data_IF_630008082772
#
_entry.id   IF_630008082772
#
_cell.length_a   1.000
_cell.length_b   1.000
_cell.length_c   1.000
_cell.angle_alpha   90.00
_cell.angle_beta   90.00
_cell.angle_gamma   90.00
#
_symmetry.space_group_name_H-M   'P 1'
#
loop_
_entity.id
_entity.type
_entity.pdbx_description
1 polymer ?
#
# COMPACT_ATOMS: atom_id res chain seq x y z
N UNK A 1 66.17 -51.10 35.57
CA UNK A 1 66.59 -49.84 36.02
C UNK A 1 65.90 -48.71 35.82
N UNK A 2 66.08 -48.25 37.13
CA UNK A 2 64.97 -46.57 37.43
C UNK A 2 65.67 -45.96 36.80
N UNK A 3 64.74 -44.41 36.34
CA UNK A 3 64.79 -43.57 36.31
C UNK A 3 63.53 -42.47 36.39
N UNK A 4 62.68 -41.89 37.35
CA UNK A 4 62.41 -40.54 37.64
C UNK A 4 62.37 -39.38 36.26
N UNK A 5 61.45 -38.62 36.53
CA UNK A 5 60.58 -38.18 37.53
C UNK A 5 59.97 -37.33 37.32
N UNK A 6 58.68 -36.28 37.42
CA UNK A 6 58.12 -35.53 37.68
C UNK A 6 58.31 -34.40 36.88
N UNK A 7 56.98 -34.25 36.25
CA UNK A 7 56.49 -32.11 36.01
C UNK A 7 55.04 -32.39 35.96
N UNK A 8 54.19 -31.83 36.63
CA UNK A 8 52.84 -31.30 36.55
C UNK A 8 52.89 -30.38 35.85
N UNK A 9 51.95 -30.17 34.94
CA UNK A 9 50.56 -28.94 34.84
C UNK A 9 49.43 -29.38 34.42
N UNK A 10 48.67 -28.73 35.08
CA UNK A 10 47.03 -28.43 34.74
C UNK A 10 46.85 -27.79 33.47
N UNK A 11 45.90 -28.33 32.62
CA UNK A 11 44.96 -27.35 31.96
C UNK A 11 43.78 -27.74 31.51
N UNK A 12 42.38 -27.71 31.83
CA UNK A 12 41.23 -28.14 31.55
C UNK A 12 40.48 -27.43 31.00
N UNK A 13 40.54 -27.02 29.59
CA UNK A 13 39.77 -26.66 28.61
C UNK A 13 38.97 -26.53 28.11
N UNK A 14 37.51 -26.59 29.09
CA UNK A 14 36.21 -27.48 28.32
C UNK A 14 35.83 -25.64 27.62
N UNK A 15 36.00 -26.71 26.11
CA UNK A 15 35.38 -25.04 25.10
C UNK A 15 34.07 -25.14 25.06
N UNK A 16 33.59 -23.97 25.63
CA UNK A 16 31.98 -24.02 25.65
C UNK A 16 31.39 -23.52 24.23
N UNK A 17 30.49 -23.90 23.75
CA UNK A 17 30.10 -23.83 22.20
C UNK A 17 28.88 -22.55 22.63
N UNK A 18 29.83 -21.35 22.01
CA UNK A 18 29.27 -20.00 22.07
C UNK A 18 27.83 -20.25 20.97
N UNK A 19 26.79 -20.59 21.00
CA UNK A 19 25.64 -20.34 19.75
C UNK A 19 25.29 -19.47 19.83
N UNK A 20 26.17 -18.53 19.21
CA UNK A 20 25.58 -17.30 18.24
C UNK A 20 24.12 -17.08 18.33
N UNK A 21 23.19 -16.66 19.02
CA UNK A 21 21.67 -16.33 18.76
C UNK A 21 21.61 -14.85 18.31
N UNK A 22 22.21 -15.17 17.03
CA UNK A 22 21.50 -14.11 16.11
C UNK A 22 20.24 -14.11 16.21
N UNK A 23 19.84 -13.05 17.15
CA UNK A 23 17.88 -12.87 17.34
C UNK A 23 17.91 -11.66 15.98
N UNK A 24 17.24 -12.27 14.81
CA UNK A 24 16.74 -11.39 14.15
C UNK A 24 15.74 -10.48 14.46
N UNK A 25 15.91 -9.11 13.93
CA UNK A 25 15.14 -8.01 14.39
C UNK A 25 13.24 -8.51 14.35
N UNK A 26 12.24 -8.13 14.88
CA UNK A 26 11.32 -9.28 14.62
C UNK A 26 10.77 -8.34 13.36
N UNK A 27 10.32 -8.85 12.04
CA UNK A 27 10.11 -8.51 10.95
C UNK A 27 8.70 -8.00 11.41
N UNK A 28 8.68 -6.85 10.90
CA UNK A 28 7.69 -5.75 10.85
C UNK A 28 6.33 -6.28 10.13
N UNK A 29 5.64 -6.93 11.04
CA UNK A 29 4.19 -7.47 10.50
C UNK A 29 3.40 -6.32 9.97
N UNK A 30 3.35 -5.01 10.22
CA UNK A 30 2.33 -3.89 9.45
C UNK A 30 2.64 -3.76 8.21
N UNK A 31 1.35 -2.60 8.06
CA UNK A 31 1.22 -2.15 6.57
C UNK A 31 2.67 -1.51 6.45
N UNK A 32 3.40 -1.08 5.57
CA UNK A 32 4.45 -0.02 5.33
C UNK A 32 3.53 1.35 5.37
N UNK A 33 4.45 2.48 5.89
CA UNK A 33 3.79 3.80 6.17
C UNK A 33 4.01 4.04 4.89
N UNK A 34 2.98 5.06 4.74
CA UNK A 34 2.98 6.09 3.30
C UNK A 34 4.56 6.93 3.09
N UNK A 35 4.62 7.25 2.31
CA UNK A 35 5.89 8.38 1.67
C UNK A 35 5.06 9.48 2.67
N UNK A 36 6.28 10.19 3.89
CA UNK A 36 5.81 11.66 4.33
C UNK A 36 5.17 12.62 3.18
N UNK A 37 4.15 13.47 3.54
CA UNK A 37 3.63 14.32 2.96
C UNK A 37 2.50 13.65 2.01
N UNK A 38 1.94 12.79 1.84
CA UNK A 38 0.99 12.39 1.06
C UNK A 38 -0.37 11.99 1.85
N UNK A 39 -1.13 12.86 0.56
CA UNK A 39 -2.79 13.42 0.81
C UNK A 39 -3.51 13.00 0.23
N UNK A 40 -4.89 13.28 -0.16
CA UNK A 40 -6.10 13.46 -0.77
C UNK A 40 -5.83 14.65 -1.10
N UNK A 41 -6.15 14.93 -2.67
CA UNK A 41 -7.02 16.07 -3.42
C UNK A 41 -7.88 15.96 -3.88
N UNK A 42 -8.87 16.45 -4.57
CA UNK A 42 -10.04 16.48 -5.28
C UNK A 42 -9.93 17.93 -6.43
N UNK A 43 -9.88 17.38 -7.82
CA UNK A 43 -9.71 18.71 -9.25
C UNK A 43 -10.58 17.93 -10.07
N UNK A 44 -10.86 19.63 -10.94
CA UNK A 44 -11.95 19.22 -12.03
C UNK A 44 -10.36 18.67 -13.12
N UNK A 45 -10.78 18.68 -14.52
CA UNK A 45 -9.78 18.38 -15.84
C UNK A 45 -10.76 18.98 -16.17
N UNK A 46 -10.27 19.16 -17.66
CA UNK A 46 -10.76 19.67 -18.60
C UNK A 46 -12.45 18.96 -19.27
N UNK A 47 -11.90 18.13 -19.46
CA UNK A 47 -12.85 16.63 -20.18
C UNK A 47 -14.30 16.76 -18.82
N UNK A 48 -14.73 17.99 -18.24
CA UNK A 48 -15.44 17.44 -17.53
C UNK A 48 -15.74 16.28 -16.35
N UNK A 49 -14.14 15.80 -16.03
CA UNK A 49 -14.34 14.75 -15.07
C UNK A 49 -14.09 15.46 -13.65
N UNK A 50 -14.07 14.95 -12.74
CA UNK A 50 -13.81 14.88 -11.60
C UNK A 50 -12.87 13.95 -11.18
N UNK A 51 -11.85 14.18 -10.49
CA UNK A 51 -10.73 13.23 -10.16
C UNK A 51 -10.10 13.81 -8.63
N UNK A 52 -9.58 12.40 -7.75
CA UNK A 52 -9.33 12.60 -6.05
C UNK A 52 -7.92 11.30 -6.34
N UNK A 53 -7.22 12.09 -5.85
CA UNK A 53 -5.54 11.68 -6.28
C UNK A 53 -5.15 11.74 -4.50
N UNK A 54 -4.91 10.66 -4.03
CA UNK A 54 -3.76 10.21 -2.96
C UNK A 54 -2.50 10.34 -3.61
N UNK A 55 -1.60 11.70 -3.36
CA UNK A 55 -0.02 11.71 -3.62
C UNK A 55 0.73 12.56 -2.91
N UNK A 56 1.72 13.17 -3.72
CA UNK A 56 2.47 14.03 -3.08
C UNK A 56 2.06 15.22 -3.96
N UNK A 57 2.02 16.13 -3.53
CA UNK A 57 1.59 17.92 -3.66
C UNK A 57 2.57 17.84 -4.84
N UNK A 58 2.23 18.88 -6.19
CA UNK A 58 3.05 19.51 -6.72
C UNK A 58 4.38 17.89 -7.28
N UNK A 59 3.71 16.56 -7.89
CA UNK A 59 4.86 15.79 -8.07
C UNK A 59 4.27 14.64 -8.66
N UNK A 60 4.54 14.05 -9.30
CA UNK A 60 3.78 12.76 -9.84
C UNK A 60 3.95 11.56 -9.28
N UNK A 61 4.22 11.23 -8.02
CA UNK A 61 4.49 10.52 -6.73
C UNK A 61 2.85 10.34 -6.29
N UNK A 62 2.05 9.40 -7.48
CA UNK A 62 0.87 9.07 -6.83
C UNK A 62 0.77 7.99 -6.30
N UNK A 63 -0.01 7.20 -5.38
CA UNK A 63 -0.65 6.15 -5.46
C UNK A 63 -1.97 5.70 -6.18
N UNK A 64 -3.03 6.08 -5.88
CA UNK A 64 -4.09 6.20 -6.23
C UNK A 64 -4.93 7.27 -6.63
N UNK A 65 -5.46 7.01 -7.93
CA UNK A 65 -6.25 7.98 -8.59
C UNK A 65 -7.63 7.53 -8.88
N UNK A 66 -8.98 8.21 -7.98
CA UNK A 66 -9.87 7.94 -8.28
C UNK A 66 -10.51 9.20 -9.74
N UNK A 67 -11.28 8.67 -10.73
CA UNK A 67 -11.76 9.34 -11.83
C UNK A 67 -13.31 9.12 -11.81
N UNK A 68 -13.91 10.26 -12.11
CA UNK A 68 -15.57 9.73 -12.65
C UNK A 68 -16.02 11.27 -13.24
N UNK A 69 -17.44 10.88 -13.94
CA UNK A 69 -18.48 11.80 -14.78
C UNK A 69 -19.56 12.14 -13.46
N UNK A 70 -20.04 13.16 -14.16
CA UNK A 70 -21.71 12.95 -13.66
C UNK A 70 -22.57 12.03 -13.96
N UNK A 71 -23.41 11.49 -12.85
CA UNK A 71 -24.24 10.49 -13.55
C UNK A 71 -23.37 9.23 -13.67
N UNK A 72 -22.10 8.93 -13.11
CA UNK A 72 -21.72 8.15 -13.41
C UNK A 72 -21.87 6.41 -12.58
N UNK A 73 -22.34 5.05 -12.91
CA UNK A 73 -22.03 4.13 -12.46
C UNK A 73 -20.93 3.43 -11.70
N UNK A 74 -19.96 3.97 -12.39
CA UNK A 74 -18.84 3.46 -12.01
C UNK A 74 -17.94 4.63 -11.74
N UNK A 75 -16.40 4.42 -11.11
CA UNK A 75 -15.41 5.26 -10.72
C UNK A 75 -14.07 4.40 -11.48
N UNK A 76 -13.36 5.27 -12.00
CA UNK A 76 -12.47 4.29 -12.52
C UNK A 76 -11.14 4.86 -11.46
N UNK A 77 -10.26 4.11 -11.89
CA UNK A 77 -9.36 4.20 -11.10
C UNK A 77 -8.02 3.89 -11.49
N UNK A 78 -7.02 4.23 -11.05
CA UNK A 78 -5.57 4.38 -11.76
C UNK A 78 -4.79 3.87 -10.59
N UNK A 79 -3.80 2.94 -10.22
CA UNK A 79 -2.80 2.80 -9.33
C UNK A 79 -1.62 1.81 -9.93
N UNK A 80 -0.22 1.96 -9.19
CA UNK A 80 0.64 1.32 -9.34
C UNK A 80 0.45 -0.21 -8.53
N UNK A 81 1.31 -1.25 -9.41
CA UNK A 81 1.75 -2.32 -8.22
C UNK A 81 2.96 -3.13 -8.38
N UNK A 82 3.48 -3.56 -7.38
CA UNK A 82 4.70 -3.67 -7.23
C UNK A 82 5.57 -4.90 -8.10
N UNK A 83 6.58 -4.87 -9.20
CA UNK A 83 6.90 -5.36 -9.71
C UNK A 83 7.36 -7.39 -8.93
N UNK A 84 6.92 -8.18 -9.77
CA UNK A 84 7.11 -9.75 -9.11
C UNK A 84 5.62 -9.72 -8.34
N UNK A 85 4.55 -8.44 -8.77
CA UNK A 85 2.83 -9.24 -8.28
C UNK A 85 2.36 -8.48 -9.30
N UNK A 86 1.58 -8.33 -10.14
CA UNK A 86 -0.03 -9.05 -9.54
C UNK A 86 -0.82 -10.35 -9.52
N UNK A 87 -1.17 -11.16 -9.13
CA UNK A 87 -2.41 -11.97 -9.37
C UNK A 87 -3.30 -11.89 -10.70
N UNK A 88 -3.44 -12.31 -11.76
CA UNK A 88 -4.44 -12.23 -12.38
C UNK A 88 -4.77 -11.05 -13.34
N UNK A 89 -4.44 -10.27 -13.44
CA UNK A 89 -5.29 -8.47 -13.95
C UNK A 89 -6.28 -8.34 -13.12
N UNK A 90 -6.20 -8.44 -11.78
CA UNK A 90 -6.68 -8.11 -10.60
C UNK A 90 -6.67 -6.85 -9.21
N UNK A 91 -6.95 -5.98 -9.19
CA UNK A 91 -6.69 -5.06 -7.90
C UNK A 91 -7.65 -5.04 -6.86
N UNK A 92 -7.11 -5.76 -5.28
CA UNK A 92 -8.06 -5.41 -4.30
C UNK A 92 -7.67 -4.23 -3.70
N UNK A 93 -9.25 -3.80 -3.71
CA UNK A 93 -8.68 -2.63 -2.01
C UNK A 93 -9.79 -2.71 -1.42
N UNK A 94 -9.66 -2.86 -0.17
CA UNK A 94 -10.37 -2.43 1.25
C UNK A 94 -10.65 -1.00 1.71
N UNK A 95 -11.87 -0.99 2.19
CA UNK A 95 -11.82 0.07 3.56
C UNK A 95 -12.84 -0.33 4.66
N UNK A 96 -12.56 -0.23 5.49
CA UNK A 96 -12.85 -0.45 6.88
C UNK A 96 -13.10 -2.39 6.77
N UNK A 97 -14.57 -2.84 7.00
CA UNK A 97 -14.80 -4.49 6.91
C UNK A 97 -15.07 -4.62 5.16
N UNK A 98 -15.38 -3.73 4.17
CA UNK A 98 -15.64 -4.03 3.02
C UNK A 98 -14.24 -4.14 2.46
N UNK A 99 -13.80 -5.06 1.36
CA UNK A 99 -13.38 -5.27 0.33
C UNK A 99 -13.95 -6.17 -1.07
N UNK A 100 -13.22 -5.65 -2.06
CA UNK A 100 -13.47 -5.78 -3.45
C UNK A 100 -12.47 -6.56 -4.14
N UNK A 101 -12.11 -7.03 -5.38
CA UNK A 101 -11.17 -7.78 -6.24
C UNK A 101 -11.58 -6.98 -7.79
N UNK A 102 -11.14 -6.35 -8.53
CA UNK A 102 -12.25 -5.36 -9.67
C UNK A 102 -10.54 -5.61 -10.74
N UNK A 103 -11.59 -6.00 -11.79
CA UNK A 103 -10.43 -6.70 -13.27
C UNK A 103 -9.30 -4.96 -13.09
N UNK A 104 -8.78 -5.28 -13.99
CA UNK A 104 -7.60 -3.96 -14.14
C UNK A 104 -6.75 -4.56 -15.60
N UNK A 105 -6.90 -3.29 -17.00
CA UNK A 105 -5.91 -3.56 -17.26
C UNK A 105 -4.50 -3.24 -16.80
N UNK A 106 -3.70 -4.03 -17.13
CA UNK A 106 -2.52 -4.59 -16.31
C UNK A 106 -1.37 -3.84 -17.59
N UNK A 107 -0.57 -2.46 -17.52
CA UNK A 107 0.50 -2.49 -18.28
C UNK A 107 1.99 -2.33 -17.53
N UNK A 108 2.98 -2.08 -18.44
CA UNK A 108 4.37 -1.75 -17.81
C UNK A 108 4.60 -0.67 -17.91
N UNK A 109 4.94 -0.32 -16.27
CA UNK A 109 4.88 1.12 -15.65
C UNK A 109 5.90 1.79 -16.35
N UNK A 110 5.77 3.27 -16.65
CA UNK A 110 7.14 4.36 -17.42
C UNK A 110 7.89 4.65 -16.19
N UNK A 111 7.11 4.81 -15.15
CA UNK A 111 7.93 5.58 -13.75
C UNK A 111 8.58 4.63 -12.67
N UNK A 112 8.26 3.41 -12.50
CA UNK A 112 8.27 2.25 -11.42
C UNK A 112 8.27 1.09 -12.35
N UNK A 113 9.30 0.30 -11.47
CA UNK A 113 9.88 -1.41 -11.95
C UNK A 113 8.20 -1.96 -12.14
N UNK A 114 7.14 -1.55 -11.67
CA UNK A 114 6.28 -2.31 -11.73
C UNK A 114 5.27 -2.37 -12.92
N UNK A 115 3.71 -2.31 -12.41
CA UNK A 115 2.73 -2.31 -13.20
C UNK A 115 1.77 -1.28 -13.05
N UNK A 116 1.47 -0.69 -14.01
CA UNK A 116 0.12 0.00 -14.38
C UNK A 116 -0.90 -0.13 -14.27
N UNK A 117 -2.03 -0.19 -13.44
CA UNK A 117 -3.42 -1.37 -12.89
C UNK A 117 -4.81 0.28 -13.53
N UNK A 118 -4.84 -0.08 -14.52
CA UNK A 118 -6.59 0.73 -14.79
C UNK A 118 -7.56 0.00 -14.52
N UNK A 119 -8.53 0.11 -13.96
CA UNK A 119 -9.93 -0.31 -14.01
C UNK A 119 -11.18 0.53 -13.70
N UNK A 120 -12.35 -0.06 -13.37
CA UNK A 120 -13.55 0.29 -13.02
C UNK A 120 -13.93 -0.01 -11.50
N UNK A 121 -14.52 0.62 -10.69
CA UNK A 121 -15.48 0.02 -9.52
C UNK A 121 -17.10 0.24 -9.66
N UNK A 122 -18.12 -0.71 -9.68
CA UNK A 122 -19.39 -0.02 -9.30
C UNK A 122 -19.30 1.03 -8.48
N UNK A 123 -20.04 2.50 -8.57
CA UNK A 123 -20.08 3.28 -7.67
C UNK A 123 -21.07 3.11 -6.48
N UNK A 124 -22.03 1.87 -6.83
CA UNK A 124 -22.83 1.16 -5.00
C UNK A 124 -21.61 0.26 -4.36
N UNK A 125 -20.55 -0.26 -5.00
CA UNK A 125 -19.70 -0.98 -4.21
C UNK A 125 -19.72 -0.73 -3.01
N UNK A 126 -19.96 -1.66 -1.56
CA UNK A 126 -19.58 -1.48 -0.67
C UNK A 126 -18.31 -0.39 -0.27
N UNK A 127 -17.08 -0.91 -0.64
CA UNK A 127 -15.59 -0.69 -0.36
C UNK A 127 -15.77 0.97 -1.09
N UNK A 128 -16.24 1.50 -1.89
CA UNK A 128 -16.42 2.85 -2.22
C UNK A 128 -17.55 3.65 -0.88
N UNK A 129 -18.22 2.81 -0.53
CA UNK A 129 -19.62 3.50 0.61
C UNK A 129 -18.26 3.82 1.59
N UNK A 130 -17.48 2.73 1.94
CA UNK A 130 -17.11 2.71 3.14
C UNK A 130 -15.83 3.28 3.06
N UNK A 131 -15.12 3.92 2.06
CA UNK A 131 -14.27 4.72 1.88
C UNK A 131 -14.90 6.42 1.89
N UNK A 132 -15.63 6.88 1.20
CA UNK A 132 -16.02 7.93 1.47
C UNK A 132 -16.58 8.29 2.97
N UNK A 133 -17.13 6.92 3.68
CA UNK A 133 -17.39 7.10 5.39
C UNK A 133 -15.92 8.01 5.92
N UNK A 134 -14.81 6.81 5.81
CA UNK A 134 -14.28 6.60 7.14
C UNK A 134 -13.12 7.41 6.27
N UNK A 135 -12.93 7.89 5.13
CA UNK A 135 -11.74 8.58 4.39
C UNK A 135 -10.03 7.54 4.60
N UNK A 136 -10.07 6.45 4.26
CA UNK A 136 -9.40 5.05 4.81
C UNK A 136 -9.68 4.00 3.28
N UNK A 137 -8.61 4.08 2.08
CA UNK A 137 -8.56 2.60 1.70
C UNK A 137 -7.51 2.32 1.57
N UNK A 138 -7.06 1.25 1.08
CA UNK A 138 -5.67 0.30 1.11
C UNK A 138 -5.81 -0.75 -0.35
N UNK A 139 -4.70 -0.64 -0.90
CA UNK A 139 -5.11 -1.77 -1.78
C UNK A 139 -4.22 -3.44 -0.61
N UNK A 140 -4.76 -4.25 -1.51
CA UNK A 140 -4.47 -5.34 -0.52
C UNK A 140 -3.35 -6.35 -0.78
N UNK A 141 -2.74 -6.09 -2.27
CA UNK A 141 -1.64 -6.61 -2.75
C UNK A 141 -0.22 -6.50 -2.56
N UNK A 142 0.44 -5.40 -2.15
CA UNK A 142 0.94 -4.97 -1.61
C UNK A 142 2.09 -4.57 -0.32
N UNK A 143 0.62 -4.61 0.70
CA UNK A 143 1.17 -4.10 2.08
C UNK A 143 0.83 -2.72 1.42
N UNK A 144 0.27 -2.43 0.83
CA UNK A 144 0.21 -0.77 0.40
C UNK A 144 -0.32 -0.22 1.85
N UNK A 145 0.42 0.94 1.80
CA UNK A 145 0.03 1.73 2.83
C UNK A 145 -1.24 2.53 2.85
N UNK A 146 -1.84 2.36 4.12
CA UNK A 146 -3.29 2.84 4.23
C UNK A 146 -2.96 4.62 3.92
N UNK A 147 -4.56 4.67 2.64
CA UNK A 147 -4.38 5.82 2.60
C UNK A 147 -5.19 6.76 3.07
N UNK A 148 -4.99 7.43 4.10
CA UNK A 148 -5.90 8.20 4.88
C UNK A 148 -5.96 9.35 4.97
N UNK A 149 -7.29 9.84 4.71
CA UNK A 149 -7.61 11.26 4.82
C UNK A 149 -7.63 11.90 6.27
N UNK A 150 -6.79 12.77 6.49
CA UNK A 150 -6.03 13.13 7.59
C UNK A 150 -6.26 14.27 8.17
N UNK A 151 -6.96 15.51 7.51
CA UNK A 151 -7.63 16.80 7.23
C UNK A 151 -9.17 16.63 7.33
N UNK A 152 -9.80 17.68 7.61
CA UNK A 152 -10.82 17.92 7.11
C UNK A 152 -10.96 18.47 5.51
N UNK A 153 -10.47 19.13 5.15
CA UNK A 153 -10.02 19.30 3.59
C UNK A 153 -9.73 18.06 2.76
N UNK A 154 -9.11 17.05 3.27
CA UNK A 154 -9.33 16.17 2.72
C UNK A 154 -10.89 15.09 2.70
N UNK A 155 -11.19 14.98 3.38
CA UNK A 155 -12.34 14.56 3.96
C UNK A 155 -13.69 15.07 3.17
N UNK A 156 -13.35 16.47 3.06
CA UNK A 156 -14.16 17.34 2.22
C UNK A 156 -14.17 16.98 0.72
N UNK A 157 -12.87 16.72 0.47
CA UNK A 157 -12.67 16.33 -1.17
C UNK A 157 -13.48 15.26 -1.35
N UNK A 158 -13.04 14.14 -0.54
CA UNK A 158 -13.81 12.53 -1.06
C UNK A 158 -15.06 12.71 -0.94
N UNK A 159 -16.24 13.73 -0.30
CA UNK A 159 -17.13 13.95 -0.18
C UNK A 159 -17.75 14.58 -1.70
N UNK A 160 -17.05 15.59 -1.48
CA UNK A 160 -17.48 16.55 -2.59
C UNK A 160 -17.23 15.42 -4.29
N UNK A 161 -16.28 14.17 -4.60
CA UNK A 161 -16.07 13.92 -5.29
C UNK A 161 -16.75 12.75 -5.30
N UNK A 162 -17.35 12.10 -4.50
CA UNK A 162 -18.45 10.93 -4.53
C UNK A 162 -20.27 11.56 -5.11
N UNK A 163 -19.64 13.05 -4.64
CA UNK A 163 -21.38 13.87 -4.42
C UNK A 163 -21.24 14.15 -6.33
N UNK A 164 -19.90 14.26 -6.76
CA UNK A 164 -19.85 14.92 -8.32
C UNK A 164 -20.25 13.51 -8.96
N UNK A 165 -19.95 12.67 -8.65
CA UNK A 165 -19.94 11.08 -9.37
C UNK A 165 -21.51 10.97 -9.32
N UNK A 166 -22.23 10.78 -7.97
CA UNK A 166 -23.82 10.59 -8.34
C UNK A 166 -24.46 11.19 -9.04
N UNK A 167 -24.03 12.71 -9.00
CA UNK A 167 -24.61 13.72 -10.01
C UNK A 167 -25.70 14.65 -9.40
#
# INVERSE_FOLDING_TARGET
MKRQGLWLLLAASAAMLGACSTTAPPMATGPAPAPPGMKWNGFATPENERRLAYGLPDSDVVGLIFSCRRKASAVGFHTNLAKGKPGAGTVRLRSGKAEGRYAAKLTPSEISDGLDAVGEIPLAHPVLAAFEKTGLISQVEDRAYPQDARTATERADIKRFFGFCRG
#
